data_IF_975073117345
#
_entry.id   IF_975073117345
#
_cell.length_a   1.000
_cell.length_b   1.000
_cell.length_c   1.000
_cell.angle_alpha   90.00
_cell.angle_beta   90.00
_cell.angle_gamma   90.00
#
_symmetry.space_group_name_H-M   'P 1'
#
loop_
_entity.id
_entity.type
_entity.pdbx_description
1 polymer ?
#
# COMPACT_ATOMS: atom_id res chain seq x y z
N UNK A 1 -19.25 -11.95 5.06
CA UNK A 1 -19.97 -11.18 4.53
C UNK A 1 -20.81 -11.64 3.05
N UNK A 2 -21.87 -11.65 2.92
CA UNK A 2 -22.22 -12.33 1.35
C UNK A 2 -21.73 -11.97 0.61
N UNK A 3 -20.83 -12.99 -0.58
CA UNK A 3 -20.16 -12.30 -1.73
C UNK A 3 -21.39 -11.69 -3.18
N UNK A 4 -22.77 -11.50 -2.70
CA UNK A 4 -23.63 -10.93 -3.24
C UNK A 4 -23.71 -9.79 -3.08
N UNK A 5 -23.87 -9.43 -2.17
CA UNK A 5 -23.51 -7.86 -1.47
C UNK A 5 -22.07 -7.00 -1.76
N UNK A 6 -20.93 -8.19 -2.16
CA UNK A 6 -19.80 -7.74 -2.40
C UNK A 6 -20.08 -7.43 -4.02
N UNK A 7 -20.65 -7.98 -4.77
CA UNK A 7 -20.68 -8.13 -6.05
C UNK A 7 -21.54 -6.85 -6.24
N UNK A 8 -22.50 -6.62 -6.10
CA UNK A 8 -23.37 -5.69 -6.03
C UNK A 8 -22.91 -4.43 -5.72
N UNK A 9 -22.08 -4.52 -4.91
CA UNK A 9 -21.49 -2.80 -4.50
C UNK A 9 -20.47 -2.63 -5.74
N UNK A 10 -19.62 -3.50 -6.10
CA UNK A 10 -18.25 -3.16 -6.73
C UNK A 10 -19.17 -2.89 -8.36
N UNK A 11 -20.14 -3.49 -8.83
CA UNK A 11 -21.03 -3.86 -9.95
C UNK A 11 -21.50 -2.12 -10.02
N UNK A 12 -21.56 -1.65 -9.04
CA UNK A 12 -22.22 -0.23 -8.74
C UNK A 12 -21.37 0.54 -8.94
N UNK A 13 -20.33 0.56 -8.27
CA UNK A 13 -19.30 1.47 -8.55
C UNK A 13 -18.52 1.45 -9.92
N UNK A 14 -18.12 0.58 -10.36
CA UNK A 14 -18.14 0.31 -11.89
C UNK A 14 -18.83 0.94 -12.80
N UNK A 15 -19.73 1.04 -12.59
CA UNK A 15 -20.95 2.13 -13.13
C UNK A 15 -21.31 2.91 -13.06
N UNK A 16 -21.22 3.70 -11.85
CA UNK A 16 -20.51 4.98 -11.18
C UNK A 16 -19.57 5.79 -12.22
N UNK A 17 -18.05 4.75 -12.27
CA UNK A 17 -16.98 5.18 -12.98
C UNK A 17 -17.55 5.40 -14.26
N UNK A 18 -17.68 4.30 -14.99
CA UNK A 18 -18.44 4.45 -16.24
C UNK A 18 -19.62 5.69 -16.80
N UNK A 19 -20.09 6.11 -16.12
CA UNK A 19 -21.00 7.44 -16.11
C UNK A 19 -20.20 8.41 -16.00
N UNK A 20 -19.55 8.68 -15.38
CA UNK A 20 -18.56 9.68 -15.13
C UNK A 20 -17.22 9.60 -16.56
N UNK A 21 -16.32 8.59 -17.18
CA UNK A 21 -16.00 8.65 -17.88
C UNK A 21 -16.70 9.03 -19.12
N UNK A 22 -17.85 8.96 -19.24
CA UNK A 22 -19.11 8.68 -20.39
C UNK A 22 -19.01 10.33 -20.18
N UNK A 23 -19.14 10.85 -18.93
CA UNK A 23 -19.62 12.14 -18.86
C UNK A 23 -19.10 13.52 -19.37
N UNK A 24 -17.80 13.77 -19.52
CA UNK A 24 -16.77 14.96 -20.08
C UNK A 24 -18.37 16.05 -20.60
N UNK A 25 -19.30 15.35 -21.51
CA UNK A 25 -20.55 16.82 -21.90
C UNK A 25 -21.64 16.10 -21.28
N UNK A 26 -22.08 15.54 -20.51
CA UNK A 26 -23.68 15.47 -20.09
C UNK A 26 -23.94 15.22 -18.67
N UNK A 27 -23.47 15.00 -17.63
CA UNK A 27 -23.72 15.31 -16.15
C UNK A 27 -24.46 16.62 -15.90
N UNK A 28 -25.34 16.63 -15.56
CA UNK A 28 -26.53 17.45 -14.92
C UNK A 28 -25.82 18.29 -12.97
N UNK A 29 -25.36 19.18 -13.26
CA UNK A 29 -24.75 19.54 -12.30
C UNK A 29 -25.83 19.39 -10.59
N UNK A 30 -26.81 19.07 -11.05
CA UNK A 30 -27.83 18.87 -9.38
C UNK A 30 -27.62 17.14 -9.54
N UNK A 31 -27.12 16.82 -10.70
CA UNK A 31 -27.26 15.04 -10.08
C UNK A 31 -25.80 15.27 -9.76
N UNK A 32 -24.81 15.32 -10.51
CA UNK A 32 -23.41 15.54 -9.54
C UNK A 32 -23.28 15.99 -8.37
N UNK A 33 -24.60 17.08 -7.88
CA UNK A 33 -24.01 17.17 -6.54
C UNK A 33 -24.57 16.00 -5.44
N UNK A 34 -25.76 15.61 -6.09
CA UNK A 34 -26.73 14.53 -5.45
C UNK A 34 -25.56 13.52 -5.37
N UNK A 35 -24.58 12.83 -6.06
CA UNK A 35 -23.45 12.02 -6.11
C UNK A 35 -22.30 12.40 -5.53
N UNK A 36 -22.06 13.57 -5.29
CA UNK A 36 -20.89 14.21 -4.80
C UNK A 36 -21.47 14.07 -2.82
N UNK A 37 -22.74 14.04 -3.01
CA UNK A 37 -23.03 14.11 -1.19
C UNK A 37 -23.37 12.78 -0.96
N UNK A 38 -23.81 11.79 -1.81
CA UNK A 38 -24.32 10.47 -1.09
C UNK A 38 -22.92 9.83 -0.62
N UNK A 39 -21.47 10.46 -1.36
CA UNK A 39 -20.45 9.65 -1.50
C UNK A 39 -19.36 9.80 0.00
N UNK A 40 -20.13 11.26 0.33
CA UNK A 40 -19.78 11.83 1.07
C UNK A 40 -20.31 11.42 2.24
N UNK A 41 -21.45 11.50 2.48
CA UNK A 41 -22.54 10.67 3.62
C UNK A 41 -22.11 9.48 3.89
N UNK A 42 -21.56 8.62 3.00
CA UNK A 42 -20.99 7.20 2.79
C UNK A 42 -19.67 6.94 3.83
N UNK A 43 -18.56 8.22 3.04
CA UNK A 43 -17.71 8.38 3.98
C UNK A 43 -17.55 8.70 5.37
N UNK A 44 -18.77 9.84 5.56
CA UNK A 44 -19.04 10.43 7.53
C UNK A 44 -19.29 8.92 8.12
N UNK A 45 -20.17 8.45 7.69
CA UNK A 45 -20.62 7.09 8.16
C UNK A 45 -19.65 6.04 8.78
N UNK A 46 -19.02 5.66 7.43
CA UNK A 46 -17.63 4.95 7.74
C UNK A 46 -16.48 5.53 8.97
N UNK A 47 -16.23 6.78 8.60
CA UNK A 47 -15.10 7.26 9.45
C UNK A 47 -15.62 7.43 11.06
N UNK A 48 -16.94 7.60 11.26
CA UNK A 48 -17.74 7.48 12.28
C UNK A 48 -17.20 6.66 13.33
N UNK A 49 -17.74 5.14 12.46
CA UNK A 49 -17.43 3.46 12.87
C UNK A 49 -15.96 3.66 13.33
N UNK A 50 -14.73 4.38 12.61
CA UNK A 50 -13.74 4.17 12.56
C UNK A 50 -12.91 5.04 13.54
N UNK A 51 -13.77 5.96 14.54
CA UNK A 51 -13.37 6.70 15.39
C UNK A 51 -12.39 6.04 16.11
N UNK A 52 -11.27 6.87 17.42
CA UNK A 52 -10.48 6.41 18.09
C UNK A 52 -11.45 6.06 19.70
N UNK A 53 -10.98 4.89 20.40
CA UNK A 53 -11.59 4.70 21.37
C UNK A 53 -11.33 5.28 22.48
N UNK A 54 -11.40 5.19 23.84
CA UNK A 54 -10.42 6.00 25.08
C UNK A 54 -9.21 6.07 24.94
N UNK A 55 -8.51 4.56 24.45
CA UNK A 55 -7.76 4.32 24.44
C UNK A 55 -6.77 4.34 23.00
N UNK A 56 -7.35 5.00 22.47
CA UNK A 56 -6.81 5.59 20.73
C UNK A 56 -6.32 5.03 19.99
N UNK A 57 -7.38 3.92 19.92
CA UNK A 57 -7.84 2.31 19.09
C UNK A 57 -9.08 2.39 18.29
N UNK A 58 -8.82 2.03 17.01
CA UNK A 58 -9.81 1.73 16.32
C UNK A 58 -10.59 0.60 17.05
N UNK A 59 -11.88 0.61 17.40
CA UNK A 59 -13.21 -0.63 17.88
C UNK A 59 -12.85 -0.97 16.58
N UNK A 60 -13.56 -0.94 15.29
CA UNK A 60 -13.87 -1.90 14.21
C UNK A 60 -12.49 -2.86 13.73
N UNK A 61 -11.44 -2.16 13.89
CA UNK A 61 -10.18 -2.22 13.16
C UNK A 61 -9.56 -3.49 14.47
N UNK A 62 -9.68 -3.30 15.54
CA UNK A 62 -9.58 -4.02 16.64
C UNK A 62 -9.78 -5.16 16.89
N UNK A 63 -10.51 -5.52 16.31
CA UNK A 63 -10.93 -6.97 16.22
C UNK A 63 -9.87 -8.26 17.28
N UNK A 64 -10.38 -9.27 17.45
CA UNK A 64 -10.27 -9.92 18.56
C UNK A 64 -8.65 -10.38 18.83
N UNK A 65 -7.75 -10.32 18.11
CA UNK A 65 -6.19 -10.35 18.31
C UNK A 65 -4.99 -9.24 17.61
N UNK A 66 -5.41 -7.76 16.96
CA UNK A 66 -4.88 -6.97 16.54
C UNK A 66 -5.55 -5.81 16.79
N UNK A 67 -5.01 -5.29 18.50
CA UNK A 67 -5.48 -3.94 18.48
C UNK A 67 -4.67 -3.17 17.70
N UNK A 68 -5.13 -2.29 16.07
CA UNK A 68 -4.80 -1.35 15.88
C UNK A 68 -5.07 0.15 16.82
N UNK A 69 -3.76 0.60 16.22
CA UNK A 69 -3.79 1.81 16.87
C UNK A 69 -4.31 3.38 15.74
N UNK A 70 -5.05 4.51 16.40
CA UNK A 70 -5.54 5.20 14.99
C UNK A 70 -4.59 5.97 15.02
N UNK A 71 -4.36 6.57 13.71
CA UNK A 71 -5.14 6.26 12.58
C UNK A 71 -5.23 4.91 12.20
N UNK A 72 -6.13 4.24 11.86
CA UNK A 72 -6.11 2.94 11.34
C UNK A 72 -6.48 2.67 9.34
N UNK A 73 -5.94 1.99 8.60
CA UNK A 73 -6.28 1.89 7.50
C UNK A 73 -6.99 2.71 6.46
N UNK A 74 -8.56 2.44 7.57
CA UNK A 74 -9.41 3.24 6.45
C UNK A 74 -9.14 4.66 7.12
N UNK A 75 -8.79 5.17 7.46
CA UNK A 75 -8.35 6.69 7.65
C UNK A 75 -7.51 6.81 7.00
N UNK A 76 -6.13 6.41 6.98
CA UNK A 76 -5.42 6.77 5.85
C UNK A 76 -5.79 6.54 4.85
N UNK A 77 -6.78 5.90 4.21
CA UNK A 77 -7.31 5.66 2.68
C UNK A 77 -7.94 7.36 2.47
N UNK A 78 -9.17 7.56 3.36
CA UNK A 78 -9.48 8.60 3.23
C UNK A 78 -8.81 9.50 3.41
N UNK A 79 -7.66 9.89 4.11
CA UNK A 79 -6.85 11.55 3.93
C UNK A 79 -6.45 11.17 2.53
N UNK A 80 -5.39 9.85 1.86
CA UNK A 80 -5.20 10.02 0.38
C UNK A 80 -6.28 10.19 -0.46
N UNK A 81 -7.01 10.36 -0.21
CA UNK A 81 -8.18 9.76 -1.57
C UNK A 81 -9.33 11.15 -1.14
N UNK A 82 -9.69 11.88 0.00
CA UNK A 82 -10.17 13.32 0.18
C UNK A 82 -9.38 14.35 -0.03
N UNK A 83 -8.03 14.33 0.41
CA UNK A 83 -7.29 15.90 0.48
C UNK A 83 -6.22 15.52 -0.07
N UNK A 84 -5.70 14.34 -1.03
CA UNK A 84 -5.35 14.69 -2.41
C UNK A 84 -4.23 14.35 -2.50
N UNK A 85 -3.69 13.32 -1.18
CA UNK A 85 -1.94 12.57 -1.33
C UNK A 85 -2.31 10.98 -2.22
N UNK A 86 -3.26 11.29 -2.97
CA UNK A 86 -3.53 9.54 -4.00
C UNK A 86 -2.46 10.08 -4.91
N UNK A 87 -1.83 8.90 -5.05
CA UNK A 87 -0.60 8.40 -6.35
C UNK A 87 -1.38 8.45 -7.55
N UNK A 88 -0.92 9.57 -8.12
CA UNK A 88 -1.07 8.98 -9.70
C UNK A 88 -0.74 7.41 -9.80
N UNK A 89 -1.22 6.72 -10.91
CA UNK A 89 -0.96 5.10 -10.19
C UNK A 89 0.07 4.62 -10.31
N UNK A 90 1.01 4.89 -8.96
CA UNK A 90 2.24 3.91 -8.51
C UNK A 90 1.62 2.80 -8.12
N UNK A 91 1.86 2.05 -9.23
CA UNK A 91 2.71 0.54 -8.74
C UNK A 91 2.95 -0.11 -7.22
N UNK A 92 1.31 -0.54 -6.78
CA UNK A 92 1.31 -1.60 -5.24
C UNK A 92 2.84 -1.83 -5.17
N UNK A 93 3.88 -0.83 -4.95
CA UNK A 93 4.99 -1.08 -4.00
C UNK A 93 5.15 0.40 -3.06
N UNK A 94 4.25 0.44 -1.69
CA UNK A 94 5.11 -0.57 -0.62
C UNK A 94 3.92 -1.13 0.33
N UNK A 95 3.73 -2.34 0.86
CA UNK A 95 3.16 -2.90 2.05
C UNK A 95 4.14 -1.91 3.05
N UNK A 96 2.75 -0.99 3.85
CA UNK A 96 3.35 -0.59 5.44
C UNK A 96 4.15 0.52 6.16
N UNK A 97 4.24 1.20 4.89
CA UNK A 97 4.66 2.88 5.22
C UNK A 97 3.51 3.85 5.37
N UNK A 98 3.29 3.43 6.65
CA UNK A 98 1.99 4.66 7.34
C UNK A 98 3.28 5.66 7.78
N UNK A 99 2.74 6.75 7.24
CA UNK A 99 3.78 7.81 7.58
C UNK A 99 3.11 8.40 8.93
N UNK A 100 2.12 7.80 10.05
CA UNK A 100 2.10 8.20 11.02
C UNK A 100 2.69 7.21 12.28
N UNK A 101 3.07 5.93 11.82
CA UNK A 101 3.74 5.27 12.65
C UNK A 101 5.20 5.19 12.13
N UNK A 102 5.85 6.05 13.31
CA UNK A 102 7.57 6.38 13.18
C UNK A 102 8.10 4.60 13.30
N UNK A 103 8.91 4.21 12.39
CA UNK A 103 9.37 3.14 12.49
C UNK A 103 10.59 3.31 13.58
N UNK A 104 10.14 1.98 14.64
CA UNK A 104 11.43 1.85 15.33
C UNK A 104 12.85 1.41 14.56
N UNK A 105 13.75 2.43 14.39
CA UNK A 105 14.87 1.96 14.15
C UNK A 105 15.24 0.93 14.92
N UNK A 106 15.69 -0.50 14.19
CA UNK A 106 17.10 -1.37 14.68
C UNK A 106 17.91 -1.14 13.77
N UNK A 107 18.77 -0.57 14.38
CA UNK A 107 19.95 -0.43 13.77
C UNK A 107 20.57 -2.38 14.02
N UNK A 108 20.67 -2.65 12.19
CA UNK A 108 21.41 -4.04 12.62
C UNK A 108 22.61 -3.72 12.37
N UNK A 109 23.86 -4.25 13.21
CA UNK A 109 25.05 -3.93 12.99
C UNK A 109 25.37 -5.09 11.95
N UNK A 110 26.04 -4.95 11.03
CA UNK A 110 26.39 -6.10 10.17
C UNK A 110 27.51 -6.79 11.06
N UNK A 111 27.77 -8.09 11.30
CA UNK A 111 28.85 -8.80 11.96
C UNK A 111 29.64 -9.01 10.56
N UNK A 112 30.32 -8.27 10.62
CA UNK A 112 31.54 -8.84 9.76
C UNK A 112 32.30 -10.45 10.01
N UNK A 113 32.06 -10.68 9.00
CA UNK A 113 32.73 -12.64 8.66
C UNK A 113 34.44 -12.08 7.82
N UNK A 114 34.99 -12.38 9.11
CA UNK A 114 36.53 -12.49 8.54
C UNK A 114 36.35 -13.12 7.13
N UNK A 115 37.52 -12.29 6.62
CA UNK A 115 37.95 -13.08 5.77
C UNK A 115 39.22 -14.20 5.40
N UNK A 116 38.76 -15.17 4.79
CA UNK A 116 40.23 -16.34 4.70
C UNK A 116 41.50 -16.10 4.20
N UNK A 117 42.43 -16.72 4.92
CA UNK A 117 43.61 -16.05 4.27
C UNK A 117 44.50 -17.19 2.37
N UNK A 118 44.89 -16.32 2.36
CA UNK A 118 45.45 -16.60 0.95
C UNK A 118 46.32 -17.91 1.14
N UNK A 119 45.92 -18.73 0.05
CA UNK A 119 47.05 -20.15 0.47
C UNK A 119 47.68 -19.85 -1.56
N UNK A 120 49.19 -19.70 -0.98
CA UNK A 120 49.69 -19.90 -1.98
C UNK A 120 50.20 -21.51 -3.07
N UNK A 121 49.82 -21.56 -4.67
CA UNK A 121 50.29 -22.58 -5.43
C UNK A 121 52.09 -22.15 -5.52
N UNK A 122 52.73 -23.78 -5.16
CA UNK A 122 53.72 -23.93 -6.08
C UNK A 122 53.99 -24.47 -7.81
N UNK A 123 55.03 -24.48 -8.33
CA UNK A 123 54.96 -24.69 -9.85
C UNK A 123 55.12 -25.93 -9.76
N UNK A 124 54.76 -26.40 -11.53
CA UNK A 124 55.79 -27.10 -12.33
C UNK A 124 55.64 -27.96 -13.66
N UNK A 125 55.88 -27.32 -14.97
CA UNK A 125 55.32 -28.72 -16.09
C UNK A 125 55.83 -27.96 -17.38
N UNK A 126 57.17 -27.73 -17.65
CA UNK A 126 57.37 -27.76 -18.91
C UNK A 126 56.92 -28.86 -19.87
N UNK A 127 56.79 -28.66 -21.54
CA UNK A 127 57.11 -29.32 -22.55
C UNK A 127 57.44 -27.87 -23.70
N UNK A 128 58.70 -28.35 -24.04
CA UNK A 128 58.92 -27.62 -25.33
C UNK A 128 58.02 -28.61 -26.67
N UNK A 129 57.75 -27.59 -27.97
CA UNK A 129 58.03 -28.32 -29.05
C UNK A 129 58.41 -27.07 -30.10
N UNK A 130 59.70 -27.52 -30.74
CA UNK A 130 60.30 -27.13 -31.85
C UNK A 130 59.66 -27.13 -33.26
N UNK A 131 59.67 -25.85 -33.99
CA UNK A 131 59.67 -26.23 -35.56
C UNK A 131 59.68 -24.86 -36.24
N UNK A 132 60.82 -24.45 -36.75
CA UNK A 132 60.98 -23.30 -37.80
C UNK A 132 60.41 -24.58 -39.40
N UNK A 133 60.36 -23.70 -39.95
CA UNK A 133 60.59 -23.43 -41.45
C UNK A 133 61.21 -22.19 -42.00
#
# INVERSE_FOLDING_TARGET
MDRRVRRAVLDRLAAVEDMAARAGATLSAPLARRHIQTITDGWRELLVQHQPDPTGRCPVCSGWLRRRRWPCDVWVTAHQHLIGDGPEPIERITRNSNPFCRPRQVLVVPRQLDAPPATSQPSQGEKASLRRS
#
